data_IF_831472621372
#
_entry.id   IF_831472621372
#
_cell.length_a   1.000
_cell.length_b   1.000
_cell.length_c   1.000
_cell.angle_alpha   90.00
_cell.angle_beta   90.00
_cell.angle_gamma   90.00
#
_symmetry.space_group_name_H-M   'P 1'
#
loop_
_entity.id
_entity.type
_entity.pdbx_description
1 polymer ?
#
# COMPACT_ATOMS: atom_id res chain seq x y z
N UNK A 1 -1.76 0.32 -18.38
CA UNK A 1 -0.22 0.56 -18.27
C UNK A 1 0.48 1.02 -16.73
N UNK A 2 -0.68 1.30 -15.81
CA UNK A 2 0.04 1.73 -14.26
C UNK A 2 -0.06 0.62 -13.44
N UNK A 3 -0.84 -0.55 -14.07
CA UNK A 3 0.19 -2.17 -13.81
C UNK A 3 1.44 -2.36 -13.39
N UNK A 4 2.39 -2.05 -14.53
CA UNK A 4 3.81 -2.30 -14.39
C UNK A 4 4.48 -1.52 -13.93
N UNK A 5 3.64 0.07 -13.37
CA UNK A 5 4.53 0.52 -12.51
C UNK A 5 4.28 0.33 -11.04
N UNK A 6 3.52 -0.30 -10.50
CA UNK A 6 2.74 -1.37 -9.54
C UNK A 6 3.61 -2.15 -8.69
N UNK A 7 3.89 -3.24 -10.12
CA UNK A 7 4.71 -4.36 -9.93
C UNK A 7 6.11 -4.10 -9.74
N UNK A 8 6.40 -3.47 -10.73
CA UNK A 8 8.02 -2.39 -10.29
C UNK A 8 8.25 -2.08 -9.43
N UNK A 9 7.44 -1.24 -8.29
CA UNK A 9 7.29 -0.57 -6.71
C UNK A 9 7.65 -1.82 -6.23
N UNK A 10 6.63 -3.08 -6.00
CA UNK A 10 7.11 -4.41 -5.05
C UNK A 10 7.97 -5.36 -5.68
N UNK A 11 7.94 -5.46 -6.95
CA UNK A 11 9.64 -5.76 -7.22
C UNK A 11 10.79 -5.32 -6.44
N UNK A 12 10.66 -3.37 -6.66
CA UNK A 12 11.86 -2.43 -6.34
C UNK A 12 11.89 -2.70 -4.42
N UNK A 13 10.82 -3.24 -3.74
CA UNK A 13 10.49 -3.26 -2.24
C UNK A 13 11.17 -4.55 -1.69
N UNK A 14 10.52 -5.69 -2.41
CA UNK A 14 11.58 -6.67 -1.82
C UNK A 14 12.74 -7.07 -2.93
N UNK A 15 13.60 -6.14 -3.26
CA UNK A 15 14.99 -5.91 -3.48
C UNK A 15 15.69 -5.14 -2.46
N UNK A 16 15.20 -4.34 -2.26
CA UNK A 16 15.38 -3.19 -0.95
C UNK A 16 15.72 -3.93 0.36
N UNK A 17 14.30 -4.70 0.30
CA UNK A 17 14.39 -5.03 1.91
C UNK A 17 15.14 -6.39 2.26
N UNK A 18 15.50 -7.00 0.72
CA UNK A 18 16.36 -8.06 0.53
C UNK A 18 18.05 -7.68 0.91
N UNK A 19 18.07 -6.46 0.24
CA UNK A 19 19.76 -5.80 0.48
C UNK A 19 19.85 -5.87 1.87
N UNK A 20 19.03 -4.93 2.17
CA UNK A 20 19.24 -4.83 3.73
C UNK A 20 19.23 -5.42 5.27
N UNK A 21 18.18 -6.80 4.86
CA UNK A 21 18.48 -7.39 5.71
C UNK A 21 19.07 -8.89 5.64
N UNK A 22 19.94 -8.93 4.75
CA UNK A 22 20.87 -10.16 4.14
C UNK A 22 22.14 -9.49 3.72
N UNK A 23 22.61 -8.10 3.51
CA UNK A 23 24.00 -7.69 3.01
C UNK A 23 24.31 -6.27 4.26
N UNK A 24 23.90 -6.65 5.29
CA UNK A 24 24.24 -6.15 6.76
C UNK A 24 25.84 -5.48 5.87
N UNK A 25 26.19 -4.01 6.04
CA UNK A 25 27.70 -3.61 5.64
C UNK A 25 27.95 -2.97 6.85
N UNK A 26 28.88 -3.39 7.75
CA UNK A 26 29.12 -3.12 8.75
C UNK A 26 29.35 -1.15 8.86
N UNK A 27 28.80 -0.56 7.75
CA UNK A 27 29.25 0.84 7.84
C UNK A 27 27.82 1.66 8.03
N UNK A 28 26.66 0.61 7.97
CA UNK A 28 25.02 1.11 7.97
C UNK A 28 24.87 0.83 9.47
N UNK A 29 24.34 2.15 9.77
CA UNK A 29 23.75 2.45 11.34
C UNK A 29 22.48 2.03 11.53
N UNK A 30 21.91 1.43 12.56
CA UNK A 30 20.76 1.24 12.62
C UNK A 30 19.44 1.79 12.12
N UNK A 31 19.67 3.63 12.65
CA UNK A 31 18.84 4.55 11.50
C UNK A 31 18.40 4.25 10.66
N UNK A 32 19.43 4.00 9.54
CA UNK A 32 19.71 3.74 8.25
C UNK A 32 18.76 2.77 7.73
N UNK A 33 19.26 1.57 8.63
CA UNK A 33 18.53 0.18 8.34
C UNK A 33 17.16 0.42 8.45
N UNK A 34 16.43 1.01 9.31
CA UNK A 34 15.24 1.35 9.87
C UNK A 34 14.07 2.38 8.51
N UNK A 35 15.37 3.51 8.37
CA UNK A 35 15.21 4.17 7.36
C UNK A 35 14.30 3.42 5.90
N UNK A 36 15.65 2.07 5.35
CA UNK A 36 15.32 1.93 4.37
C UNK A 36 14.26 0.50 3.93
N UNK A 37 13.79 -0.06 5.35
CA UNK A 37 12.92 -0.90 5.42
C UNK A 37 11.75 0.18 5.63
N UNK A 38 11.60 1.10 5.86
CA UNK A 38 10.65 1.82 5.99
C UNK A 38 9.99 2.23 4.05
N UNK A 39 11.05 2.72 3.63
CA UNK A 39 10.74 2.64 2.41
C UNK A 39 10.74 1.62 1.19
N UNK A 40 11.10 0.73 1.84
CA UNK A 40 10.56 -0.59 1.12
C UNK A 40 9.29 -0.78 1.77
N UNK A 41 8.85 -0.62 2.56
CA UNK A 41 7.42 -0.82 2.87
C UNK A 41 6.48 0.04 2.56
N UNK A 42 6.99 1.50 2.17
CA UNK A 42 5.79 2.28 1.70
C UNK A 42 5.92 1.52 0.24
N UNK A 43 6.60 1.22 -0.83
CA UNK A 43 6.65 0.93 -2.12
C UNK A 43 6.28 -0.95 -2.11
N UNK A 44 6.09 -1.05 -1.08
CA UNK A 44 4.91 -2.90 -1.32
C UNK A 44 3.69 -1.85 -1.15
N UNK A 45 4.02 -1.35 0.18
CA UNK A 45 2.19 -1.22 0.18
C UNK A 45 1.55 -0.62 -1.10
N UNK A 46 1.91 0.44 -1.02
CA UNK A 46 2.05 1.41 -2.77
C UNK A 46 1.64 0.40 -4.24
N UNK A 47 2.40 -0.30 -4.16
CA UNK A 47 2.08 -1.41 -5.28
C UNK A 47 1.17 -2.60 -5.06
N UNK A 48 0.98 -3.42 -3.55
CA UNK A 48 -0.11 -4.06 -3.50
C UNK A 48 -1.62 -2.97 -3.50
N UNK A 49 -1.71 -1.88 -3.56
CA UNK A 49 -2.97 -1.00 -3.18
C UNK A 49 -3.05 -0.79 -4.75
N UNK A 50 -2.26 -0.22 -5.06
CA UNK A 50 -2.32 0.38 -6.66
C UNK A 50 -2.94 -0.81 -7.72
N UNK A 51 -2.06 -1.90 -7.56
CA UNK A 51 -2.56 -2.89 -8.11
C UNK A 51 -4.28 -3.52 -8.07
N UNK A 52 -4.53 -4.00 -6.74
CA UNK A 52 -5.52 -4.20 -6.05
C UNK A 52 -7.02 -2.72 -6.84
N UNK A 53 -5.97 -1.50 -6.79
CA UNK A 53 -7.21 -0.51 -7.30
C UNK A 53 -7.34 -0.91 -8.96
N UNK A 54 -6.37 -1.06 -9.61
CA UNK A 54 -6.39 -1.16 -11.16
C UNK A 54 -7.35 -2.52 -11.31
N UNK A 55 -7.41 -3.57 -10.76
CA UNK A 55 -7.76 -4.88 -10.39
C UNK A 55 -9.58 -4.17 -10.81
N UNK A 56 -9.24 -3.95 -9.80
CA UNK A 56 -11.09 -3.54 -8.52
C UNK A 56 -11.78 -2.87 -9.79
N UNK A 57 -11.10 -1.36 -10.35
CA UNK A 57 -11.70 -0.46 -11.08
C UNK A 57 -11.98 -1.18 -12.65
N UNK A 58 -10.87 -1.85 -12.86
CA UNK A 58 -11.32 -2.97 -14.35
C UNK A 58 -12.44 -3.38 -14.35
N UNK A 59 -12.12 -4.70 -13.30
CA UNK A 59 -13.59 -5.45 -12.84
C UNK A 59 -14.93 -4.73 -12.83
N UNK A 60 -15.05 -3.70 -11.91
CA UNK A 60 -16.16 -2.52 -12.25
C UNK A 60 -17.06 -1.80 -13.41
N UNK A 61 -15.48 -1.67 -14.15
CA UNK A 61 -16.06 -1.23 -15.71
C UNK A 61 -16.84 -2.17 -16.64
N UNK A 62 -16.10 -3.83 -16.39
CA UNK A 62 -16.82 -5.12 -17.15
C UNK A 62 -17.95 -4.99 -16.82
N UNK A 63 -18.24 -4.82 -15.12
CA UNK A 63 -19.40 -5.31 -14.83
C UNK A 63 -20.58 -4.01 -15.31
N UNK A 64 -20.49 -3.27 -16.25
CA UNK A 64 -21.22 -1.88 -16.89
C UNK A 64 -20.96 -0.92 -15.90
N UNK A 65 -20.36 -0.76 -14.52
CA UNK A 65 -20.43 0.17 -13.98
C UNK A 65 -19.37 1.03 -14.21
N UNK A 66 -19.97 1.81 -14.95
CA UNK A 66 -18.78 3.34 -15.70
C UNK A 66 -18.89 4.55 -14.45
N UNK A 67 -19.74 5.18 -13.77
CA UNK A 67 -20.28 6.06 -12.89
C UNK A 67 -19.99 5.75 -11.37
N UNK A 68 -19.18 6.77 -10.76
CA UNK A 68 -18.71 6.97 -9.43
C UNK A 68 -17.99 4.74 -8.88
N UNK A 69 -16.68 4.64 -9.23
CA UNK A 69 -15.88 3.91 -9.57
C UNK A 69 -15.56 3.74 -7.89
N UNK A 70 -15.31 5.15 -7.70
CA UNK A 70 -14.82 4.80 -6.10
C UNK A 70 -16.35 4.17 -5.04
N UNK A 71 -17.56 5.06 -5.11
CA UNK A 71 -18.85 4.82 -4.41
C UNK A 71 -18.90 3.10 -4.83
N UNK A 72 -18.91 2.59 -5.64
CA UNK A 72 -18.83 0.68 -6.04
C UNK A 72 -18.30 0.26 -5.15
N UNK A 73 -16.66 0.66 -5.29
CA UNK A 73 -15.37 0.22 -4.33
C UNK A 73 -15.68 0.02 -3.11
N UNK A 74 -16.15 1.13 -2.42
CA UNK A 74 -16.28 1.61 -1.24
C UNK A 74 -17.31 0.39 -0.74
N UNK A 75 -18.45 0.21 -1.26
CA UNK A 75 -19.85 -0.38 -1.19
C UNK A 75 -18.89 -1.80 -1.30
N UNK A 76 -18.79 -2.32 -2.13
CA UNK A 76 -17.95 -3.84 -1.93
C UNK A 76 -17.47 -4.12 -0.86
N UNK A 77 -16.54 -2.95 -0.75
CA UNK A 77 -15.94 -3.22 0.51
C UNK A 77 -16.20 -3.29 1.87
N UNK A 78 -17.09 -2.74 1.89
CA UNK A 78 -18.16 -2.46 3.60
C UNK A 78 -18.87 -3.87 3.47
N UNK A 79 -19.08 -4.71 2.37
CA UNK A 79 -19.57 -5.72 2.58
C UNK A 79 -18.78 -6.90 2.75
N UNK A 80 -17.50 -6.95 2.33
CA UNK A 80 -16.59 -8.35 2.58
C UNK A 80 -15.98 -8.30 4.20
N UNK A 81 -16.23 -7.38 5.05
CA UNK A 81 -16.27 -7.96 6.86
C UNK A 81 -15.69 -6.75 7.10
N UNK A 82 -15.30 -6.87 8.51
CA UNK A 82 -14.48 -6.09 9.48
C UNK A 82 -13.00 -6.10 9.01
N UNK A 83 -12.53 -7.11 8.86
CA UNK A 83 -11.23 -7.46 8.68
C UNK A 83 -10.87 -6.81 7.08
N UNK A 84 -11.94 -7.13 6.15
CA UNK A 84 -11.55 -5.88 4.78
C UNK A 84 -11.79 -4.13 5.29
N UNK A 85 -12.51 -4.11 5.90
CA UNK A 85 -13.20 -2.31 5.95
C UNK A 85 -11.47 -1.84 6.71
N UNK A 86 -10.48 -2.67 7.56
CA UNK A 86 -9.48 -2.48 8.40
C UNK A 86 -8.59 -2.48 7.43
N UNK A 87 -8.19 -3.47 6.58
CA UNK A 87 -7.08 -3.39 5.66
C UNK A 87 -7.06 -2.81 4.39
N UNK A 88 -8.52 -2.39 3.82
CA UNK A 88 -8.80 -1.14 2.97
C UNK A 88 -9.45 0.11 3.10
N UNK A 89 -8.93 0.53 4.36
CA UNK A 89 -9.71 1.56 4.44
C UNK A 89 -9.33 3.26 3.80
N UNK A 90 -8.45 3.18 2.83
CA UNK A 90 -8.07 3.82 2.00
C UNK A 90 -8.77 4.01 1.01
N UNK A 91 -9.28 2.45 0.54
CA UNK A 91 -10.61 2.99 -0.42
C UNK A 91 -12.23 3.04 0.24
N UNK A 92 -11.94 3.17 1.28
CA UNK A 92 -13.37 3.85 2.09
C UNK A 92 -13.00 5.35 2.54
N UNK A 93 -11.88 5.59 2.54
CA UNK A 93 -11.98 7.28 2.72
C UNK A 93 -11.95 7.92 1.86
N UNK A 94 -10.68 7.48 0.55
CA UNK A 94 -10.18 8.29 -0.53
C UNK A 94 -10.80 8.19 -2.06
N UNK A 95 -12.15 9.68 -1.85
CA UNK A 95 -13.18 9.31 -2.84
C UNK A 95 -12.42 9.37 -3.98
N UNK A 96 -11.48 8.89 -5.20
CA UNK A 96 -10.93 8.55 -6.01
C UNK A 96 -11.05 7.42 -7.03
N UNK A 97 -11.22 8.36 -8.12
CA UNK A 97 -10.90 6.51 -9.24
C UNK A 97 -9.40 6.39 -9.91
N UNK A 98 -8.85 7.26 -9.44
CA UNK A 98 -7.05 7.28 -9.74
C UNK A 98 -6.56 6.26 -8.83
N UNK A 99 -6.02 5.16 -9.29
CA UNK A 99 -5.12 4.44 -8.13
C UNK A 99 -4.26 4.93 -7.69
N UNK A 100 -3.35 5.70 -8.33
CA UNK A 100 -2.47 6.44 -7.95
C UNK A 100 -3.03 7.20 -6.88
N UNK A 101 -3.64 8.06 -6.54
CA UNK A 101 -3.92 8.59 -5.06
C UNK A 101 -4.34 7.78 -4.19
N UNK A 102 -5.36 6.26 -4.52
CA UNK A 102 -5.07 5.45 -3.86
C UNK A 102 -3.89 5.02 -2.85
N UNK A 103 -3.10 4.22 -3.69
CA UNK A 103 -2.24 3.47 -3.56
C UNK A 103 -1.35 4.51 -3.06
N UNK A 104 -0.84 5.68 -2.93
CA UNK A 104 0.20 6.92 -2.89
C UNK A 104 -0.36 7.28 -0.69
N UNK A 105 -1.49 7.47 -0.79
CA UNK A 105 -2.31 7.61 0.16
C UNK A 105 -2.76 6.29 1.35
N UNK A 106 -3.08 5.49 0.82
CA UNK A 106 -2.52 3.64 1.31
C UNK A 106 -1.62 3.81 2.31
N UNK A 107 -0.58 4.00 0.92
CA UNK A 107 0.81 3.65 1.66
C UNK A 107 1.27 4.47 2.80
N UNK A 108 0.70 6.22 2.58
CA UNK A 108 1.34 7.11 3.67
C UNK A 108 0.77 6.62 5.05
N UNK A 109 -0.67 6.02 5.01
CA UNK A 109 -1.63 5.75 6.20
C UNK A 109 -0.97 4.27 6.74
N UNK A 110 -0.71 3.78 6.16
CA UNK A 110 0.25 2.36 6.72
C UNK A 110 1.99 2.44 7.06
N UNK A 111 2.48 3.65 6.31
CA UNK A 111 3.56 4.22 7.09
C UNK A 111 3.66 4.85 8.39
N UNK A 112 2.67 5.55 8.32
CA UNK A 112 2.48 6.50 9.98
C UNK A 112 2.12 5.20 11.24
N UNK A 113 0.79 4.47 10.49
CA UNK A 113 0.61 3.27 11.55
C UNK A 113 1.48 2.43 11.72
N UNK A 114 2.72 1.74 10.98
CA UNK A 114 3.56 1.32 11.11
C UNK A 114 5.01 1.90 12.12
N UNK A 115 4.94 3.34 12.11
CA UNK A 115 5.67 4.04 12.60
C UNK A 115 5.11 4.33 14.24
N UNK A 116 3.55 4.32 14.30
CA UNK A 116 3.06 4.73 15.47
C UNK A 116 2.74 3.51 16.34
N UNK A 117 3.35 1.92 15.47
CA UNK A 117 3.44 0.78 16.21
C UNK A 117 4.90 0.71 16.48
N UNK A 118 5.60 1.11 16.01
CA UNK A 118 7.26 0.64 15.92
C UNK A 118 7.46 1.39 17.43
N UNK A 119 6.94 2.97 17.58
CA UNK A 119 7.39 3.60 18.73
C UNK A 119 6.99 3.45 20.23
N UNK A 120 5.40 2.67 19.87
CA UNK A 120 4.72 2.04 21.16
C UNK A 120 5.54 0.56 21.84
N UNK A 121 6.17 -0.15 20.76
CA UNK A 121 6.62 -1.30 20.92
C UNK A 121 8.23 -1.07 21.97
N UNK A 122 8.63 0.23 20.80
CA UNK A 122 10.74 -0.14 21.33
C UNK A 122 10.48 0.83 22.24
N UNK A 123 9.25 1.87 22.35
CA UNK A 123 9.48 2.54 23.92
C UNK A 123 9.08 2.14 25.20
N UNK A 124 8.79 0.95 25.38
CA UNK A 124 8.43 0.11 26.32
C UNK A 124 9.79 -0.41 26.92
#
# INVERSE_FOLDING_TARGET
MKQILYIMAILLAIIIAMIVLFFRHDEINEFQIAIRLLAAFFLLVFGIYGLYAELLFKKLRMSGKTNNLCVEASYLIQKRGILSKALLFPFLKIKSSNSLIISFFGALAWVVIALIIFHRFFKS
#
